data_IF_133797097026
#
_entry.id   IF_133797097026
#
_cell.length_a   1.000
_cell.length_b   1.000
_cell.length_c   1.000
_cell.angle_alpha   90.00
_cell.angle_beta   90.00
_cell.angle_gamma   90.00
#
_symmetry.space_group_name_H-M   'P 1'
#
loop_
_entity.id
_entity.type
_entity.pdbx_description
1 polymer ?
#
# COMPACT_ATOMS: atom_id res chain seq x y z
N UNK A 1 16.59 -3.49 15.39
CA UNK A 1 16.90 -2.56 14.79
C UNK A 1 16.01 -0.76 14.37
N UNK A 2 14.85 -1.35 14.60
CA UNK A 2 13.88 0.00 14.88
C UNK A 2 14.01 0.23 16.08
N UNK A 3 14.43 -0.36 17.37
CA UNK A 3 14.55 0.45 18.54
C UNK A 3 16.12 0.96 18.74
N UNK A 4 16.93 0.61 18.01
CA UNK A 4 18.46 1.22 17.88
C UNK A 4 18.19 2.43 17.19
N UNK A 5 16.93 2.61 16.31
CA UNK A 5 16.85 3.80 15.44
C UNK A 5 15.78 4.29 15.91
N UNK A 6 14.79 4.27 17.17
CA UNK A 6 14.53 5.02 17.61
C UNK A 6 13.19 4.99 17.08
N UNK A 7 12.44 4.60 16.11
CA UNK A 7 11.41 4.41 14.78
C UNK A 7 10.31 3.90 15.55
N UNK A 8 9.26 4.19 15.52
CA UNK A 8 7.70 3.60 16.08
C UNK A 8 7.11 2.90 14.98
N UNK A 9 7.37 2.93 13.87
CA UNK A 9 7.01 2.27 12.48
C UNK A 9 7.58 2.37 11.03
N UNK A 10 7.46 1.46 10.46
CA UNK A 10 7.97 1.85 9.02
C UNK A 10 6.63 1.84 8.16
N UNK A 11 6.79 3.47 7.39
CA UNK A 11 5.56 3.74 6.22
C UNK A 11 6.05 3.71 5.09
N UNK A 12 5.66 3.16 4.07
CA UNK A 12 6.00 2.78 2.99
C UNK A 12 4.77 3.25 1.55
N UNK A 13 4.63 3.14 0.81
CA UNK A 13 3.55 3.35 -0.62
C UNK A 13 3.05 1.11 -0.44
N UNK A 14 2.12 0.84 -0.88
CA UNK A 14 1.72 -0.63 -0.82
C UNK A 14 2.39 -1.12 -1.80
N UNK A 15 2.32 0.16 -3.59
CA UNK A 15 2.85 -0.90 -4.28
C UNK A 15 3.45 0.12 -4.85
N UNK A 16 4.85 0.03 -5.91
CA UNK A 16 5.27 1.07 -6.65
C UNK A 16 4.74 1.87 -7.99
N UNK A 17 4.01 1.24 -8.39
CA UNK A 17 3.20 1.43 -9.63
C UNK A 17 1.65 0.37 -9.86
N UNK A 18 0.76 0.59 -10.76
CA UNK A 18 -0.35 0.09 -11.55
C UNK A 18 -0.07 -0.53 -12.65
N UNK A 19 -0.31 -2.11 -12.26
CA UNK A 19 0.22 -2.21 -13.74
C UNK A 19 -1.05 -2.38 -14.73
N UNK A 20 -0.72 -2.43 -16.14
CA UNK A 20 -2.13 -2.23 -17.10
C UNK A 20 -2.80 -3.51 -17.25
N UNK A 21 -4.29 -2.96 -17.45
CA UNK A 21 -5.28 -4.14 -17.57
C UNK A 21 -5.01 -5.24 -18.54
N UNK A 22 -4.03 -4.71 -19.82
CA UNK A 22 -3.50 -5.48 -20.81
C UNK A 22 -2.35 -6.52 -21.08
N UNK A 23 -1.70 -6.51 -19.50
CA UNK A 23 -0.32 -6.92 -19.31
C UNK A 23 -0.64 -8.81 -19.70
N UNK A 24 -1.41 -9.14 -19.59
CA UNK A 24 -1.18 -10.59 -20.27
C UNK A 24 -1.50 -10.69 -21.83
N UNK A 25 -1.72 -9.87 -22.31
CA UNK A 25 -1.14 -9.99 -24.20
C UNK A 25 -0.25 -9.42 -24.34
N UNK A 26 0.05 -7.79 -23.89
CA UNK A 26 0.82 -6.86 -24.01
C UNK A 26 2.16 -6.83 -23.84
N UNK A 27 3.41 -7.19 -24.39
CA UNK A 27 4.91 -7.51 -23.69
C UNK A 27 5.07 -6.37 -22.89
N UNK A 28 5.10 -5.28 -23.64
CA UNK A 28 5.04 -3.71 -23.18
C UNK A 28 4.28 -3.71 -21.73
N UNK A 29 2.97 -3.80 -21.84
CA UNK A 29 2.35 -3.79 -20.33
C UNK A 29 2.95 -4.95 -19.27
N UNK A 30 3.41 -6.00 -19.96
CA UNK A 30 4.07 -7.11 -19.01
C UNK A 30 5.83 -7.12 -18.59
N UNK A 31 6.11 -6.19 -19.41
CA UNK A 31 7.63 -5.67 -18.23
C UNK A 31 7.12 -4.67 -17.90
N UNK A 32 6.60 -3.68 -18.00
CA UNK A 32 5.94 -2.46 -16.40
C UNK A 32 5.09 -3.47 -15.42
N UNK A 33 4.77 -4.50 -15.55
CA UNK A 33 3.86 -4.80 -14.67
C UNK A 33 4.44 -5.91 -13.94
N UNK A 34 5.63 -6.76 -14.39
CA UNK A 34 6.55 -7.94 -13.87
C UNK A 34 7.68 -7.10 -13.01
N UNK A 35 8.07 -5.89 -13.22
CA UNK A 35 8.42 -4.40 -11.92
C UNK A 35 8.56 -5.09 -10.31
N UNK A 36 9.69 -4.83 -10.03
CA UNK A 36 9.25 -4.94 -8.77
C UNK A 36 8.85 -3.92 -8.41
N UNK A 37 8.13 -4.32 -7.20
CA UNK A 37 6.96 -3.24 -6.63
C UNK A 37 5.84 -3.12 -7.07
N UNK A 38 5.79 -3.64 -8.32
CA UNK A 38 4.40 -3.39 -9.40
C UNK A 38 3.79 -5.14 -9.23
N UNK A 39 4.62 -5.99 -9.61
CA UNK A 39 4.05 -7.64 -9.58
C UNK A 39 3.54 -7.90 -7.93
N UNK A 40 4.22 -7.59 -6.98
CA UNK A 40 3.79 -8.07 -5.98
C UNK A 40 4.31 -6.32 -4.97
N UNK A 41 3.45 -6.39 -4.07
CA UNK A 41 3.53 -5.50 -3.22
C UNK A 41 5.07 -5.11 -2.22
N UNK A 42 5.21 -4.03 -1.74
CA UNK A 42 6.77 -3.30 -1.72
C UNK A 42 6.55 -3.97 -0.10
N UNK A 43 7.97 -4.91 -0.26
CA UNK A 43 8.34 -5.95 0.68
C UNK A 43 8.12 -7.20 0.12
N UNK A 44 8.07 -7.45 -0.97
CA UNK A 44 8.38 -8.98 -1.55
C UNK A 44 7.21 -10.05 -0.79
N UNK A 45 8.41 -11.10 -0.12
CA UNK A 45 8.09 -11.97 0.57
C UNK A 45 8.31 -11.56 1.93
N UNK A 46 9.26 -11.17 2.38
CA UNK A 46 10.23 -10.31 3.40
C UNK A 46 8.83 -10.14 4.31
N UNK A 47 7.89 -9.35 4.30
CA UNK A 47 7.00 -9.06 5.25
C UNK A 47 6.38 -10.39 6.41
N UNK A 48 5.63 -11.23 5.14
CA UNK A 48 5.48 -12.43 5.45
C UNK A 48 5.68 -13.55 5.55
N UNK A 49 7.01 -13.74 5.35
CA UNK A 49 7.85 -14.73 5.64
C UNK A 49 8.21 -14.77 7.04
N UNK A 50 8.23 -13.41 7.64
CA UNK A 50 9.08 -13.25 9.31
C UNK A 50 8.00 -12.39 9.93
N UNK A 51 6.89 -12.78 9.50
CA UNK A 51 5.83 -12.35 10.38
C UNK A 51 5.39 -11.31 10.98
N UNK A 52 5.49 -10.16 9.87
CA UNK A 52 5.60 -9.03 10.63
C UNK A 52 4.11 -8.30 10.14
N UNK A 53 3.82 -7.74 11.15
CA UNK A 53 2.17 -7.60 11.20
C UNK A 53 2.25 -5.54 10.51
N UNK A 54 1.24 -5.89 9.49
CA UNK A 54 0.97 -4.49 8.69
C UNK A 54 -0.51 -4.13 9.11
N UNK A 55 -0.92 -2.69 8.38
CA UNK A 55 -2.21 -2.03 8.17
C UNK A 55 -1.89 -0.89 7.00
N UNK A 56 -2.79 -1.22 6.05
CA UNK A 56 -2.88 -0.38 5.09
C UNK A 56 -4.36 0.36 5.07
N UNK A 57 -3.64 1.99 4.68
CA UNK A 57 -4.86 2.97 4.64
C UNK A 57 -4.91 3.58 3.17
N UNK A 58 -5.66 4.26 2.90
CA UNK A 58 -5.82 5.26 1.63
C UNK A 58 -4.87 5.81 1.38
N UNK A 59 -3.81 6.21 0.64
CA UNK A 59 -3.13 7.33 0.54
C UNK A 59 -3.50 8.40 -0.06
N UNK A 60 -4.32 8.01 -1.31
CA UNK A 60 -4.83 8.76 -1.80
C UNK A 60 -5.46 8.06 -3.70
N UNK A 61 -5.31 9.20 -4.56
CA UNK A 61 -5.83 8.84 -5.96
C UNK A 61 -4.13 9.10 -6.23
N UNK A 62 -3.61 8.49 -7.48
CA UNK A 62 -2.69 9.04 -8.38
C UNK A 62 -3.55 10.23 -9.82
N UNK A 63 -3.05 11.25 -9.52
CA UNK A 63 -3.63 12.37 -10.22
C UNK A 63 -3.62 11.96 -11.80
N UNK A 64 -2.71 11.52 -12.39
CA UNK A 64 -2.70 11.18 -13.85
C UNK A 64 -3.43 9.96 -14.25
N UNK A 65 -3.75 8.78 -13.17
CA UNK A 65 -4.19 7.39 -13.74
C UNK A 65 -5.59 7.59 -13.07
N UNK A 66 -5.83 8.32 -12.34
CA UNK A 66 -7.28 8.09 -10.88
C UNK A 66 -7.52 6.82 -10.51
N UNK A 67 -6.07 6.01 -10.11
CA UNK A 67 -5.93 4.68 -9.71
C UNK A 67 -5.51 4.88 -7.86
N UNK A 68 -6.21 4.45 -7.40
CA UNK A 68 -5.72 4.62 -5.82
C UNK A 68 -5.00 3.86 -5.39
N UNK A 69 -3.49 4.56 -4.98
CA UNK A 69 -2.68 3.83 -3.92
C UNK A 69 -2.82 4.00 -1.98
N UNK A 70 -2.56 2.60 -1.72
CA UNK A 70 -2.59 2.55 -0.12
C UNK A 70 -0.94 3.14 0.68
N UNK A 71 -0.92 3.88 1.77
CA UNK A 71 0.23 3.71 2.64
C UNK A 71 -0.23 3.00 3.56
N UNK A 72 1.16 2.06 3.61
CA UNK A 72 1.03 0.82 4.37
C UNK A 72 2.25 0.66 5.91
N UNK A 73 1.78 1.18 6.81
CA UNK A 73 2.76 0.61 8.03
C UNK A 73 3.20 -0.59 8.62
N UNK A 74 4.11 -0.66 9.34
CA UNK A 74 4.50 -1.86 9.41
C UNK A 74 5.20 -1.23 10.80
N UNK A 75 5.44 -2.42 11.91
CA UNK A 75 5.88 -2.76 13.05
C UNK A 75 6.18 -3.47 13.71
N UNK A 76 6.35 -3.43 14.95
CA UNK A 76 7.03 -4.44 15.59
C UNK A 76 5.98 -5.59 15.61
N UNK A 77 6.40 -7.23 15.90
CA UNK A 77 5.48 -8.42 16.03
C UNK A 77 4.73 -8.08 17.22
N UNK A 78 3.52 -8.60 17.39
CA UNK A 78 2.22 -8.20 18.27
C UNK A 78 2.34 -7.27 18.41
N UNK A 79 2.25 -5.56 18.08
CA UNK A 79 2.23 -4.46 18.23
C UNK A 79 0.94 -4.31 17.51
N UNK A 80 0.26 -4.74 17.15
CA UNK A 80 -1.33 -4.75 16.39
C UNK A 80 -1.88 -3.30 16.21
N UNK A 81 -2.24 -3.59 17.84
CA UNK A 81 -2.96 -2.82 18.69
C UNK A 81 -2.67 -1.24 18.17
N UNK A 82 -0.99 -0.81 18.85
CA UNK A 82 -0.74 0.34 18.34
C UNK A 82 -0.95 0.78 16.42
N UNK A 83 -0.23 -0.41 15.74
CA UNK A 83 -0.84 -0.14 14.47
C UNK A 83 -1.90 0.74 13.94
N UNK A 84 -2.97 -0.34 14.10
CA UNK A 84 -4.57 -0.22 14.00
C UNK A 84 -4.42 1.53 14.51
N UNK A 85 -4.33 1.61 15.99
CA UNK A 85 -4.72 3.27 16.45
C UNK A 85 -3.84 4.14 15.35
N UNK A 86 -2.62 3.98 15.13
CA UNK A 86 -1.61 4.83 13.93
C UNK A 86 -2.78 4.88 12.74
N UNK A 87 -2.82 3.88 11.78
CA UNK A 87 -3.59 4.06 10.81
C UNK A 87 -4.93 4.84 10.78
N UNK A 88 -5.77 4.65 12.03
CA UNK A 88 -7.16 5.43 12.35
C UNK A 88 -6.21 7.09 12.84
N UNK A 89 -5.54 7.31 12.91
CA UNK A 89 -5.11 8.78 13.55
C UNK A 89 -4.89 9.16 12.01
N UNK A 90 -4.21 8.29 11.10
CA UNK A 90 -3.89 9.06 10.15
C UNK A 90 -5.15 9.20 8.72
N UNK A 91 -6.11 8.12 9.07
CA UNK A 91 -7.38 8.41 7.99
C UNK A 91 -8.32 9.41 8.84
N UNK A 92 -8.17 10.05 10.14
CA UNK A 92 -9.16 11.10 10.62
C UNK A 92 -8.18 12.19 10.05
N UNK A 93 -6.76 12.72 9.98
CA UNK A 93 -6.16 13.80 9.53
C UNK A 93 -7.03 14.39 8.29
N UNK A 94 -7.47 13.49 7.21
CA UNK A 94 -8.85 13.73 6.22
C UNK A 94 -9.18 12.39 5.43
N UNK A 95 -10.22 12.68 4.98
CA UNK A 95 -10.41 11.66 4.00
C UNK A 95 -10.05 11.19 2.57
N UNK A 96 -9.32 10.35 2.27
CA UNK A 96 -8.84 10.47 0.92
C UNK A 96 -9.13 9.33 -0.18
N UNK A 97 -10.18 8.22 0.67
CA UNK A 97 -11.27 7.61 -0.06
C UNK A 97 -12.54 8.51 -1.23
N UNK A 98 -12.29 8.56 -2.38
CA UNK A 98 -13.17 8.78 -3.26
C UNK A 98 -14.10 7.57 -3.72
N UNK A 99 -14.82 7.74 -3.81
CA UNK A 99 -16.01 6.56 -4.62
C UNK A 99 -15.89 6.19 -6.01
N UNK A 100 -15.35 5.20 -6.33
CA UNK A 100 -15.37 4.48 -7.83
C UNK A 100 -16.15 5.17 -8.69
N UNK A 101 -15.84 6.50 -9.96
CA UNK A 101 -16.63 6.95 -10.79
C UNK A 101 -17.77 5.65 -12.02
N UNK A 102 -17.09 4.66 -11.67
CA UNK A 102 -17.79 3.80 -12.50
C UNK A 102 -19.19 2.68 -12.05
N UNK A 103 -19.40 3.10 -10.71
CA UNK A 103 -20.38 2.26 -9.87
C UNK A 103 -20.85 3.31 -9.14
N UNK A 104 -22.05 4.87 -9.49
CA UNK A 104 -22.35 5.41 -8.93
C UNK A 104 -23.86 5.17 -8.26
N UNK A 105 -24.33 5.99 -7.09
CA UNK A 105 -25.40 5.37 -6.63
C UNK A 105 -26.76 5.07 -7.72
N UNK A 106 -27.75 4.11 -7.67
CA UNK A 106 -28.75 3.67 -8.45
C UNK A 106 -30.03 4.58 -8.17
#
# INVERSE_FOLDING_TARGET
WMDAQGLDVLAFPAVADIARADMDVNPASADAGWANGVWVANGNLAIRHLGIPTVTVPMGLLADIRMPVGLTFAGRAYDDERMLRLAAAFEAIRPRRVAPPRTPAL
#
